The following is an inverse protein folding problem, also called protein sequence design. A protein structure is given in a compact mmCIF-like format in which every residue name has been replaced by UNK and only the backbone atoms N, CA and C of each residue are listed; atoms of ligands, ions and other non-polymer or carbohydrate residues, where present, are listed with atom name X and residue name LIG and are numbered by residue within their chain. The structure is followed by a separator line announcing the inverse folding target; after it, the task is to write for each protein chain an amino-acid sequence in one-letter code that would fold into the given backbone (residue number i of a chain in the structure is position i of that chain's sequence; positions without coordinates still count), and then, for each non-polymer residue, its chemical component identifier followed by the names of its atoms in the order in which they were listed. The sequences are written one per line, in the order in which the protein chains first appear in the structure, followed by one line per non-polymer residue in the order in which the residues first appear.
data_IF_411758744851
#
_entry.id   IF_411758744851
#
_cell.length_a   1.000
_cell.length_b   1.000
_cell.length_c   1.000
_cell.angle_alpha   90.00
_cell.angle_beta   90.00
_cell.angle_gamma   90.00
#
_symmetry.space_group_name_H-M   'P 1'
#
loop_
_entity.id
_entity.type
_entity.pdbx_description
1 polymer ?
#
# COMPACT_ATOMS: atom_id res chain seq x y z
N UNK A 1 -11.83 13.72 24.13
CA UNK A 1 -10.78 14.61 23.08
C UNK A 1 -10.75 13.11 21.85
N UNK A 2 -11.16 13.13 20.61
CA UNK A 2 -10.92 12.42 19.49
C UNK A 2 -9.34 12.50 19.54
N UNK A 3 -8.75 11.19 19.32
CA UNK A 3 -7.27 10.88 19.41
C UNK A 3 -7.58 10.90 18.10
N UNK A 4 -5.84 12.10 17.41
CA UNK A 4 -5.66 12.54 16.33
C UNK A 4 -5.18 10.68 15.47
N UNK A 5 -5.47 10.20 14.68
CA UNK A 5 -4.87 9.16 13.60
C UNK A 5 -3.24 9.69 13.12
N UNK A 6 -2.58 8.66 13.68
CA UNK A 6 -1.42 9.36 13.61
C UNK A 6 -0.68 8.27 11.89
N UNK A 7 -0.03 8.93 10.68
CA UNK A 7 -0.17 8.30 9.81
C UNK A 7 1.27 8.47 9.48
N UNK A 8 2.29 7.08 9.21
CA UNK A 8 3.35 7.59 9.16
C UNK A 8 4.04 7.77 7.57
N UNK A 9 4.97 8.06 7.16
CA UNK A 9 5.25 9.33 6.28
C UNK A 9 6.77 9.12 5.63
N UNK A 10 7.05 7.85 5.32
CA UNK A 10 8.23 7.28 4.78
C UNK A 10 8.81 8.10 3.36
N UNK A 11 10.01 8.20 3.49
CA UNK A 11 10.78 8.76 2.57
C UNK A 11 11.65 7.48 1.55
N UNK A 12 11.52 7.04 0.73
CA UNK A 12 12.45 6.19 -0.06
C UNK A 12 13.08 6.87 -1.35
N UNK A 13 13.33 8.15 -1.12
CA UNK A 13 14.89 8.67 -1.77
C UNK A 13 15.22 10.68 -0.20
N UNK A 14 16.56 10.75 -1.00
CA UNK A 14 17.10 11.45 -0.58
C UNK A 14 16.36 12.77 -0.22
N UNK A 15 15.65 13.13 0.57
CA UNK A 15 14.90 14.51 0.55
C UNK A 15 15.78 15.45 1.12
N UNK A 16 16.09 16.63 0.46
CA UNK A 16 16.74 17.93 1.22
C UNK A 16 15.77 18.05 2.35
N UNK A 17 16.25 18.44 3.65
CA UNK A 17 15.50 19.23 4.69
C UNK A 17 14.14 20.06 4.44
N UNK A 18 14.69 20.74 3.18
CA UNK A 18 13.23 21.70 2.60
C UNK A 18 12.45 21.40 1.77
N UNK A 19 13.18 20.29 1.43
CA UNK A 19 11.48 19.41 0.16
C UNK A 19 10.96 18.69 1.32
N UNK A 20 11.27 18.43 2.16
CA UNK A 20 10.81 17.03 3.45
C UNK A 20 9.85 18.09 3.65
N UNK A 21 10.00 19.63 4.79
CA UNK A 21 9.25 20.69 4.77
C UNK A 21 8.35 20.92 4.37
N UNK A 22 8.37 21.62 2.94
CA UNK A 22 7.62 21.72 2.07
C UNK A 22 6.42 20.22 1.76
N UNK A 23 6.77 18.99 1.53
CA UNK A 23 5.52 18.05 1.18
C UNK A 23 5.00 18.12 2.59
N UNK A 24 5.60 18.11 3.90
CA UNK A 24 4.77 18.06 4.58
C UNK A 24 3.82 19.58 5.01
N UNK A 25 4.15 20.50 4.78
CA UNK A 25 3.35 21.49 4.74
C UNK A 25 2.06 21.30 4.12
N UNK A 26 2.19 20.63 2.52
CA UNK A 26 1.26 20.59 1.83
C UNK A 26 0.57 19.23 2.31
N UNK A 27 0.61 18.43 2.54
CA UNK A 27 -0.06 17.12 3.63
C UNK A 27 -0.78 17.63 4.41
N UNK A 28 -0.01 18.39 5.25
CA UNK A 28 -0.76 19.21 6.40
C UNK A 28 -1.93 20.30 6.10
N UNK A 29 -1.56 21.53 4.92
CA UNK A 29 -2.96 21.84 4.81
C UNK A 29 -3.73 21.26 3.97
N UNK A 30 -3.62 19.67 3.37
CA UNK A 30 -4.64 19.54 2.83
C UNK A 30 -5.86 18.51 3.80
N UNK A 31 -5.02 18.71 4.80
CA UNK A 31 -5.85 18.41 6.52
C UNK A 31 -6.03 19.33 6.84
N UNK A 32 -5.78 20.49 6.62
CA UNK A 32 -6.58 21.60 7.84
C UNK A 32 -8.19 21.33 8.08
N UNK A 33 -8.91 20.84 7.05
CA UNK A 33 -10.33 21.12 7.14
C UNK A 33 -10.66 20.21 8.33
N UNK A 34 -10.25 19.40 8.56
CA UNK A 34 -10.49 18.31 9.57
C UNK A 34 -9.75 17.73 10.84
N UNK A 35 -8.61 18.25 10.73
CA UNK A 35 -7.88 18.41 12.03
C UNK A 35 -7.34 16.62 12.76
N UNK A 36 -8.15 16.00 11.78
CA UNK A 36 -8.20 14.17 12.25
C UNK A 36 -6.50 13.43 12.26
N UNK A 37 -6.08 14.40 11.26
CA UNK A 37 -4.96 13.30 10.83
C UNK A 37 -3.42 13.99 11.05
N UNK A 38 -2.30 13.31 11.66
CA UNK A 38 -1.48 14.09 11.95
C UNK A 38 -0.02 12.94 11.36
N UNK A 39 0.97 13.40 10.73
CA UNK A 39 1.84 12.76 9.78
C UNK A 39 2.62 12.87 10.28
N UNK A 40 3.42 11.51 11.15
CA UNK A 40 4.63 11.43 11.43
C UNK A 40 5.66 10.68 10.22
N UNK A 41 6.65 11.75 9.93
CA UNK A 41 7.90 11.63 9.03
C UNK A 41 8.55 10.67 9.75
N UNK A 42 9.03 9.68 8.81
CA UNK A 42 10.26 9.11 9.73
C UNK A 42 10.93 8.85 7.73
N UNK A 43 12.11 9.46 8.44
CA UNK A 43 13.28 9.41 7.40
C UNK A 43 14.53 8.34 7.85
N UNK A 44 14.22 7.27 6.73
CA UNK A 44 15.36 6.50 7.63
C UNK A 44 16.60 5.97 5.94
N UNK A 45 17.94 6.10 6.16
CA UNK A 45 18.89 6.34 5.03
C UNK A 45 18.34 4.78 4.44
N UNK A 46 18.25 4.03 5.17
CA UNK A 46 18.15 2.62 5.30
C UNK A 46 17.01 2.23 3.99
N UNK A 47 15.84 2.80 4.05
CA UNK A 47 14.89 3.03 2.85
C UNK A 47 15.30 3.60 1.24
N UNK A 48 16.08 4.35 1.27
CA UNK A 48 16.81 5.06 0.26
C UNK A 48 16.42 3.66 -1.03
N UNK A 49 15.79 3.81 -2.18
CA UNK A 49 15.96 2.57 -3.60
C UNK A 49 15.48 1.73 -3.03
N UNK A 50 14.79 1.40 -1.81
CA UNK A 50 14.00 -0.01 -1.81
C UNK A 50 12.47 0.52 -2.74
N UNK A 51 12.34 -0.77 -3.26
CA UNK A 51 11.00 -0.75 -3.54
C UNK A 51 9.65 -1.38 -2.83
N UNK A 52 8.61 -0.84 -3.20
CA UNK A 52 7.85 -1.08 -1.55
C UNK A 52 7.23 -2.45 -1.13
N UNK A 53 7.88 -3.17 -2.22
CA UNK A 53 7.93 -4.49 -1.69
C UNK A 53 9.04 -5.01 -0.58
N UNK A 54 10.46 -4.10 -0.75
CA UNK A 54 11.21 -4.20 0.16
C UNK A 54 11.51 -3.83 1.53
N UNK A 55 10.98 -2.33 1.43
CA UNK A 55 10.17 -1.39 2.16
C UNK A 55 9.65 -2.27 3.21
N UNK A 56 8.59 -2.84 2.75
CA UNK A 56 7.22 -3.61 3.45
C UNK A 56 8.10 -4.62 4.23
N UNK A 57 9.07 -5.65 3.56
CA UNK A 57 9.68 -6.95 4.22
C UNK A 57 10.84 -5.83 5.21
N UNK A 58 11.43 -5.41 5.06
CA UNK A 58 12.51 -4.64 6.26
C UNK A 58 11.30 -3.89 7.36
N UNK A 59 10.16 -3.82 7.35
CA UNK A 59 9.05 -3.54 8.24
C UNK A 59 7.84 -4.47 8.72
N UNK A 60 8.55 -5.59 8.71
CA UNK A 60 8.23 -6.48 8.69
C UNK A 60 6.27 -6.43 8.55
N UNK A 61 5.79 -6.20 7.28
CA UNK A 61 4.56 -6.01 6.69
C UNK A 61 3.59 -5.13 7.96
N UNK A 62 4.36 -4.18 8.34
CA UNK A 62 3.54 -3.30 9.48
C UNK A 62 3.98 -1.94 9.48
N UNK A 63 2.99 -0.76 9.90
CA UNK A 63 2.92 0.36 10.27
C UNK A 63 2.26 1.20 11.06
N UNK A 64 2.45 0.24 12.25
CA UNK A 64 1.52 0.65 13.40
C UNK A 64 2.26 2.14 14.17
N UNK A 65 0.86 2.97 14.51
CA UNK A 65 -0.93 2.13 14.67
C UNK A 65 -1.37 1.54 13.58
N UNK A 66 -1.35 2.00 12.10
CA UNK A 66 -1.97 1.77 10.97
C UNK A 66 -1.55 0.73 9.84
N UNK A 67 -2.21 0.07 9.05
CA UNK A 67 -1.69 -1.14 7.94
C UNK A 67 -1.69 -0.31 6.97
N UNK A 68 -1.50 0.78 7.38
CA UNK A 68 -1.27 1.88 5.60
C UNK A 68 -0.22 2.78 6.04
N UNK A 69 0.13 3.49 5.50
CA UNK A 69 1.09 4.85 5.34
C UNK A 69 1.12 5.21 3.85
N UNK A 70 2.11 6.70 4.25
CA UNK A 70 2.31 7.36 2.67
C UNK A 70 3.61 7.09 2.66
N UNK A 71 4.47 6.64 1.67
CA UNK A 71 5.59 6.55 0.59
C UNK A 71 5.72 8.33 -0.01
N UNK A 72 7.07 9.32 0.10
CA UNK A 72 7.66 9.71 -0.52
C UNK A 72 8.68 9.20 -1.57
N UNK A 73 8.54 8.86 -2.78
CA UNK A 73 9.42 8.18 -3.60
C UNK A 73 10.73 9.02 -4.39
N UNK A 74 10.83 8.96 -5.15
CA UNK A 74 11.85 9.82 -6.79
C UNK A 74 11.23 10.70 -7.26
N UNK A 75 10.14 9.84 -7.73
CA UNK A 75 9.06 10.89 -8.63
C UNK A 75 8.54 12.00 -7.59
N UNK A 76 8.07 11.78 -6.17
CA UNK A 76 7.01 12.83 -5.64
C UNK A 76 8.47 13.84 -5.52
N UNK A 77 9.53 13.25 -5.15
CA UNK A 77 10.55 14.65 -5.44
C UNK A 77 10.69 15.28 -6.41
N UNK A 78 10.57 14.83 -7.62
CA UNK A 78 11.04 15.38 -8.93
C UNK A 78 9.91 16.00 -8.96
N UNK A 79 8.68 15.60 -8.49
CA UNK A 79 7.38 16.69 -8.86
C UNK A 79 7.57 18.39 -7.80
N UNK A 80 7.84 17.78 -6.75
CA UNK A 80 8.42 19.25 -5.93
C UNK A 80 9.31 19.92 -6.28
N UNK A 81 10.25 19.88 -6.95
CA UNK A 81 11.55 20.61 -8.14
C UNK A 81 10.82 20.81 -9.22
N UNK A 82 9.95 20.32 -10.22
CA UNK A 82 9.26 20.82 -11.30
C UNK A 82 8.54 22.06 -11.23
N UNK A 83 8.09 22.35 -10.20
CA UNK A 83 6.96 23.38 -10.07
C UNK A 83 5.62 22.83 -10.53
N UNK A 84 5.34 21.71 -10.60
CA UNK A 84 4.11 21.12 -10.56
C UNK A 84 3.15 21.49 -9.54
N UNK A 85 2.03 21.86 -10.00
CA UNK A 85 1.47 22.98 -8.87
C UNK A 85 0.65 21.99 -7.78
N UNK A 86 0.85 20.53 -7.96
CA UNK A 86 0.88 19.45 -6.43
C UNK A 86 1.47 18.36 -6.46
N UNK A 87 2.47 18.13 -5.81
CA UNK A 87 3.15 16.59 -5.97
C UNK A 87 2.17 15.57 -5.07
N UNK A 88 2.66 14.25 -5.74
CA UNK A 88 1.83 13.36 -5.56
C UNK A 88 2.89 12.49 -4.42
N UNK A 89 2.32 11.30 -4.25
CA UNK A 89 3.12 10.47 -3.12
C UNK A 89 2.17 9.15 -3.37
N UNK A 90 2.49 7.84 -3.12
CA UNK A 90 2.23 6.74 -2.85
C UNK A 90 1.28 6.02 -1.88
N UNK A 91 0.19 6.43 -1.50
CA UNK A 91 -0.44 5.62 -0.09
C UNK A 91 -0.86 4.28 -0.53
N UNK A 92 -0.15 3.39 0.22
CA UNK A 92 0.32 2.13 0.40
C UNK A 92 -0.41 1.32 1.70
N UNK A 93 -1.36 0.38 1.66
CA UNK A 93 -1.85 -0.47 2.66
C UNK A 93 -1.57 -2.26 2.32
N UNK A 94 -1.40 -2.25 3.63
CA UNK A 94 -0.88 -3.64 3.86
C UNK A 94 -1.80 -4.23 4.09
N UNK A 95 -2.49 -5.60 3.09
CA UNK A 95 -3.39 -6.57 3.00
C UNK A 95 -3.04 -8.15 3.43
N UNK A 96 -3.19 -8.40 4.59
CA UNK A 96 -3.26 -9.81 5.42
C UNK A 96 -4.16 -10.63 4.73
N UNK A 97 -4.46 -12.21 3.21
CA UNK A 97 -5.14 -12.69 3.09
C UNK A 97 -4.48 -14.25 3.14
N UNK A 98 -5.93 -15.06 3.65
CA UNK A 98 -5.22 -16.51 3.99
C UNK A 98 -5.20 -17.02 2.38
N UNK A 99 -4.22 -18.37 2.21
CA UNK A 99 -4.40 -18.91 0.62
C UNK A 99 -5.75 -19.25 0.52
N UNK A 100 -6.85 -19.74 1.17
CA UNK A 100 -7.76 -20.27 1.10
C UNK A 100 -8.97 -19.12 0.76
N UNK A 101 -8.56 -17.61 1.23
CA UNK A 101 -9.56 -16.88 1.08
C UNK A 101 -8.83 -16.10 -0.52
N UNK A 102 -7.48 -16.30 -0.60
CA UNK A 102 -7.18 -16.03 -2.07
C UNK A 102 -7.55 -16.95 -3.43
N UNK A 103 -7.91 -17.81 -2.81
CA UNK A 103 -8.44 -19.47 -3.96
C UNK A 103 -10.03 -19.05 -4.06
N UNK A 104 -10.48 -18.58 -2.79
CA UNK A 104 -12.25 -18.31 -3.32
C UNK A 104 -12.40 -16.70 -4.46
N UNK A 105 -11.31 -16.29 -3.98
CA UNK A 105 -11.29 -14.63 -5.16
C UNK A 105 -10.19 -15.30 -6.42
N UNK A 106 -10.49 -16.37 -6.33
CA UNK A 106 -9.73 -17.26 -8.33
C UNK A 106 -10.84 -16.93 -8.84
N UNK A 107 -10.68 -16.19 -10.22
CA UNK A 107 -11.66 -16.34 -11.14
C UNK A 107 -11.38 -16.53 -13.01
N UNK A 108 -9.96 -17.14 -12.78
CA UNK A 108 -9.55 -18.13 -13.93
C UNK A 108 -10.05 -19.39 -14.34
N UNK A 109 -9.54 -19.38 -15.45
CA UNK A 109 -10.10 -20.67 -16.63
C UNK A 109 -10.16 -21.76 -16.03
N UNK A 110 -11.24 -22.59 -15.78
CA UNK A 110 -11.29 -23.88 -15.31
C UNK A 110 -11.41 -24.06 -13.57
N UNK A 111 -12.19 -25.23 -13.47
CA UNK A 111 -12.36 -25.32 -11.97
C UNK A 111 -11.26 -26.74 -11.91
N UNK A 112 -10.42 -25.58 -10.17
CA UNK A 112 -9.19 -26.28 -10.58
C UNK A 112 -9.04 -26.76 -8.53
N UNK A 113 -10.43 -26.11 -8.44
CA UNK A 113 -11.12 -27.87 -6.94
C UNK A 113 -10.61 -29.01 -7.14
N UNK A 114 -10.38 -29.82 -7.98
CA UNK A 114 -9.31 -31.13 -7.86
C UNK A 114 -8.07 -31.10 -7.27
N UNK A 115 -7.52 -29.72 -7.94
CA UNK A 115 -5.95 -30.05 -7.22
C UNK A 115 -5.60 -30.37 -5.99
N UNK A 116 -4.49 -30.78 -5.46
CA UNK A 116 -4.24 -31.09 -3.80
C UNK A 116 -3.95 -30.14 -3.76
N UNK A 117 -3.96 -29.27 -2.22
CA UNK A 117 -3.79 -28.41 -1.72
C UNK A 117 -2.21 -27.86 -2.08
N UNK A 118 -1.49 -28.40 -1.90
CA UNK A 118 0.05 -28.26 -1.86
C UNK A 118 0.08 -27.40 -3.40
N UNK A 119 -0.57 -28.18 -4.35
CA UNK A 119 -0.38 -27.71 -5.87
C UNK A 119 -1.37 -25.93 -5.46
N UNK A 120 -2.07 -26.06 -5.19
CA UNK A 120 -3.12 -24.88 -5.20
C UNK A 120 -2.20 -23.61 -4.49
N UNK A 121 -1.46 -24.28 -3.66
CA UNK A 121 -0.73 -23.10 -2.89
C UNK A 121 0.65 -22.60 -3.91
N UNK A 122 1.15 -23.73 -4.71
CA UNK A 122 2.27 -23.17 -5.32
C UNK A 122 1.66 -22.74 -6.58
N UNK A 123 0.36 -22.88 -7.44
CA UNK A 123 -0.12 -22.16 -8.53
C UNK A 123 -0.45 -20.54 -7.79
N UNK A 124 -1.31 -20.24 -6.47
CA UNK A 124 -1.19 -18.83 -6.14
C UNK A 124 0.21 -18.47 -6.20
N UNK A 125 0.85 -18.93 -5.80
CA UNK A 125 2.10 -18.14 -5.31
C UNK A 125 2.87 -17.90 -6.91
N UNK A 126 2.93 -18.66 -7.99
CA UNK A 126 3.75 -18.21 -9.46
C UNK A 126 2.67 -17.40 -9.87
N UNK A 127 1.04 -17.41 -9.76
CA UNK A 127 0.61 -16.20 -10.09
C UNK A 127 1.04 -14.85 -9.30
N UNK A 128 0.55 -14.74 -7.48
CA UNK A 128 1.36 -13.51 -6.92
C UNK A 128 2.67 -13.26 -7.84
N UNK A 129 3.39 -14.43 -8.35
CA UNK A 129 5.03 -13.67 -8.53
C UNK A 129 4.80 -13.21 -9.88
N UNK A 130 4.00 -13.36 -10.86
CA UNK A 130 3.42 -13.18 -12.31
C UNK A 130 2.64 -11.74 -12.50
N UNK A 131 1.57 -11.64 -11.36
CA UNK A 131 1.44 -10.43 -10.89
C UNK A 131 2.36 -9.33 -10.88
N UNK A 132 3.42 -9.73 -10.13
CA UNK A 132 3.89 -8.30 -9.92
C UNK A 132 5.35 -8.25 -10.72
N UNK A 133 5.20 -9.10 -11.86
CA UNK A 133 6.60 -9.10 -12.96
C UNK A 133 5.06 -7.89 -13.58
N UNK A 134 4.14 -8.35 -13.61
CA UNK A 134 3.69 -7.48 -14.91
C UNK A 134 3.29 -5.90 -14.46
N UNK A 135 3.23 -5.85 -13.03
CA UNK A 135 2.87 -4.64 -12.74
C UNK A 135 3.43 -3.73 -11.37
N UNK A 136 4.70 -4.03 -11.42
CA UNK A 136 5.79 -3.50 -10.67
C UNK A 136 5.42 -2.42 -9.94
N UNK A 137 4.84 -1.25 -10.00
CA UNK A 137 4.22 0.20 -9.67
C UNK A 137 3.17 0.18 -9.09
N UNK A 138 2.20 -0.53 -9.18
CA UNK A 138 0.75 -0.13 -8.61
C UNK A 138 0.21 -1.48 -8.14
N UNK A 139 0.68 -2.60 -7.61
CA UNK A 139 0.47 -3.97 -7.38
C UNK A 139 1.33 -4.64 -7.14
N UNK A 140 2.02 -4.85 -5.98
CA UNK A 140 2.98 -5.51 -5.33
C UNK A 140 2.65 -7.14 -4.34
N UNK A 141 2.43 -7.91 -4.67
CA UNK A 141 1.92 -8.99 -4.32
C UNK A 141 3.00 -10.06 -4.07
N UNK A 142 3.22 -10.07 -2.80
CA UNK A 142 4.04 -10.89 -1.69
C UNK A 142 4.05 -11.72 -0.79
N UNK A 143 4.32 -13.14 -1.47
CA UNK A 143 4.31 -14.44 -0.54
C UNK A 143 5.64 -14.05 0.47
N UNK A 144 5.21 -14.19 1.50
CA UNK A 144 6.55 -14.23 2.81
C UNK A 144 6.23 -16.23 3.33
N UNK A 145 6.90 -16.54 3.07
CA UNK A 145 7.05 -17.57 3.65
C UNK A 145 6.70 -17.93 4.82
N UNK A 146 5.38 -18.64 5.75
CA UNK A 146 4.83 -18.95 6.61
C UNK A 146 5.73 -19.91 7.45
N UNK A 147 6.82 -19.47 8.13
CA UNK A 147 7.43 -20.23 9.37
C UNK A 147 7.08 -22.09 8.75
N UNK A 148 7.97 -22.81 8.06
CA UNK A 148 7.28 -24.30 8.17
C UNK A 148 7.70 -24.64 9.79
N UNK A 149 6.34 -24.34 10.48
CA UNK A 149 6.51 -25.37 11.90
C UNK A 149 5.49 -26.75 10.88
N UNK A 150 6.11 -27.97 10.50
CA UNK A 150 5.73 -29.10 10.66
C UNK A 150 4.46 -29.55 10.84
N UNK A 151 4.09 -29.44 9.75
CA UNK A 151 2.49 -29.04 9.76
C UNK A 151 2.24 -30.89 9.23
N UNK A 152 0.65 -31.04 9.78
CA UNK A 152 -0.46 -31.99 9.69
C UNK A 152 -1.15 -31.49 8.14
N UNK A 153 -1.87 -32.42 7.66
CA UNK A 153 -2.68 -31.66 6.38
C UNK A 153 -3.53 -30.73 6.45
N UNK A 154 -4.63 -30.96 7.62
CA UNK A 154 -5.84 -29.99 8.16
C UNK A 154 -5.46 -28.64 8.67
N UNK A 155 -4.06 -27.90 8.73
CA UNK A 155 -4.28 -26.48 9.19
C UNK A 155 -2.96 -26.02 7.90
N UNK A 156 -3.52 -24.53 7.79
CA UNK A 156 -2.65 -24.03 6.68
C UNK A 156 -2.93 -22.50 7.29
N UNK A 157 -1.92 -22.34 8.36
CA UNK A 157 -2.11 -20.89 9.42
C UNK A 157 -1.08 -20.02 8.58
N UNK A 158 -1.02 -19.79 7.33
CA UNK A 158 -0.32 -18.84 6.70
C UNK A 158 -1.03 -17.74 6.45
N UNK A 159 -0.41 -16.37 6.91
CA UNK A 159 -0.63 -15.41 5.91
C UNK A 159 -0.27 -14.73 4.55
N UNK A 160 -0.92 -14.65 3.75
CA UNK A 160 -0.45 -14.06 2.46
C UNK A 160 -0.29 -12.82 2.31
N UNK A 161 0.83 -11.98 1.76
CA UNK A 161 0.65 -10.27 2.33
C UNK A 161 0.61 -9.50 0.91
N UNK A 162 -0.66 -8.98 0.64
CA UNK A 162 -0.46 -8.23 -0.54
C UNK A 162 -0.62 -6.55 0.09
N UNK A 163 0.41 -6.38 -0.92
CA UNK A 163 0.80 -4.79 -1.09
C UNK A 163 0.26 -4.04 -1.92
N UNK A 164 -0.83 -3.23 -1.68
CA UNK A 164 -1.65 -2.70 -2.80
C UNK A 164 -0.90 -0.53 -2.43
N UNK A 165 -0.88 -0.08 -3.49
CA UNK A 165 0.04 1.07 -3.93
C UNK A 165 -1.37 1.78 -4.69
N UNK A 166 -1.67 2.83 -4.41
CA UNK A 166 -2.17 4.14 -5.64
C UNK A 166 -1.23 5.64 -5.13
N UNK A 167 -1.09 6.16 -5.99
CA UNK A 167 -0.18 7.41 -6.42
C UNK A 167 -1.80 8.37 -6.29
N UNK A 168 -1.84 9.19 -5.02
CA UNK A 168 -2.27 10.02 -4.95
C UNK A 168 -1.73 11.73 -4.75
N UNK A 169 -2.61 12.71 -5.14
CA UNK A 169 -2.39 13.74 -4.67
C UNK A 169 -2.50 14.28 -2.73
N UNK A 170 -2.17 15.20 -2.33
CA UNK A 170 -2.36 15.53 -0.86
C UNK A 170 -3.80 15.23 -0.42
N UNK A 171 -4.78 16.43 -1.14
CA UNK A 171 -6.18 15.89 -0.73
C UNK A 171 -6.58 14.43 -1.11
N UNK A 172 -6.04 13.53 -2.57
CA UNK A 172 -6.47 12.17 -2.07
C UNK A 172 -6.08 11.47 -0.89
N UNK A 173 -4.41 11.48 -0.69
CA UNK A 173 -4.05 10.99 0.06
C UNK A 173 -4.57 11.42 1.36
N UNK A 174 -4.95 12.19 1.91
CA UNK A 174 -5.73 12.97 3.14
C UNK A 174 -7.30 11.81 3.41
N UNK A 175 -7.80 12.25 2.27
CA UNK A 175 -9.26 11.17 1.87
C UNK A 175 -8.87 9.87 2.01
N UNK A 176 -8.05 9.16 1.19
CA UNK A 176 -7.66 7.59 1.54
C UNK A 176 -7.24 7.57 2.82
N UNK A 177 -6.52 8.19 3.58
CA UNK A 177 -6.52 7.70 4.99
C UNK A 177 -7.64 8.07 5.70
N UNK A 178 -8.32 9.20 5.93
CA UNK A 178 -9.68 9.18 6.34
C UNK A 178 -10.35 7.58 6.58
N UNK A 179 -10.76 7.14 5.11
CA UNK A 179 -11.53 6.58 5.08
C UNK A 179 -10.86 4.88 6.03
N UNK A 180 -9.68 4.86 5.23
CA UNK A 180 -8.93 3.55 5.95
C UNK A 180 -8.87 3.59 7.65
N UNK A 181 -8.94 4.42 7.88
CA UNK A 181 -8.73 4.44 9.49
C UNK A 181 -10.51 3.45 9.87
N UNK A 182 -11.38 4.30 8.97
CA UNK A 182 -13.18 3.97 9.35
C UNK A 182 -13.83 2.16 8.46
N UNK A 183 -13.18 2.29 7.55
CA UNK A 183 -13.91 1.30 6.31
C UNK A 183 -13.11 0.24 6.24
N UNK A 184 -13.43 -0.39 5.40
CA UNK A 184 -13.08 -1.91 5.09
C UNK A 184 -12.13 -1.63 3.84
N UNK A 185 -10.14 -2.00 4.26
CA UNK A 185 -9.39 -1.20 3.24
C UNK A 185 -9.31 -2.03 1.41
N UNK A 186 -10.14 -3.44 1.96
CA UNK A 186 -10.46 -4.31 0.71
C UNK A 186 -11.13 -4.16 -0.26
N UNK A 187 -12.41 -3.13 0.14
CA UNK A 187 -13.08 -2.63 -1.01
C UNK A 187 -12.74 -1.25 -1.28
N UNK A 188 -11.92 -0.53 -0.54
CA UNK A 188 -11.79 1.36 -0.83
C UNK A 188 -10.89 1.07 -1.27
N UNK A 189 -9.70 0.39 -1.52
CA UNK A 189 -8.55 0.22 -2.31
C UNK A 189 -8.82 0.33 -3.83
N UNK A 190 -9.81 -1.45 -4.06
CA UNK A 190 -10.28 -1.30 -5.51
C UNK A 190 -10.84 0.24 -5.89
N UNK A 191 -12.10 1.22 -5.39
CA UNK A 191 -12.79 1.60 -5.43
C UNK A 191 -11.82 3.32 -5.74
N UNK A 192 -10.58 3.14 -5.17
CA UNK A 192 -9.88 4.31 -5.37
C UNK A 192 -9.25 4.14 -6.74
N UNK A 193 -8.35 3.00 -6.81
CA UNK A 193 -7.52 2.51 -7.80
C UNK A 193 -8.51 2.85 -9.43
N UNK A 194 -9.82 2.08 -9.33
CA UNK A 194 -10.89 2.59 -10.02
C UNK A 194 -10.64 4.42 -10.78
N UNK A 195 -11.00 5.20 -9.72
CA UNK A 195 -10.83 6.67 -9.77
C UNK A 195 -9.46 6.99 -10.02
N UNK A 196 -8.69 6.77 -9.54
CA UNK A 196 -7.01 7.18 -10.36
C UNK A 196 -7.09 6.81 -11.41
N UNK A 197 -7.52 5.50 -11.79
CA UNK A 197 -7.12 5.42 -13.42
C UNK A 197 -7.98 6.40 -14.29
N UNK A 198 -9.49 6.95 -14.05
CA UNK A 198 -9.36 7.88 -14.72
C UNK A 198 -8.88 9.92 -14.87
N UNK A 199 -7.65 9.53 -13.89
CA UNK A 199 -7.42 10.79 -13.74
C UNK A 199 -5.72 10.81 -14.12
N UNK A 200 -5.28 9.73 -15.19
CA UNK A 200 -3.86 9.87 -15.17
C UNK A 200 -3.01 8.97 -14.45
N UNK A 201 -3.68 7.79 -13.37
CA UNK A 201 -3.24 7.80 -12.33
C UNK A 201 -3.21 7.92 -11.23
N UNK A 202 -3.86 9.04 -10.95
CA UNK A 202 -3.59 10.03 -9.65
C UNK A 202 -4.86 9.91 -9.13
N UNK A 203 -4.75 9.68 -8.00
CA UNK A 203 -6.41 9.77 -7.02
C UNK A 203 -6.44 10.68 -6.62
N UNK A 204 -7.21 11.63 -6.40
CA UNK A 204 -7.56 13.12 -6.00
C UNK A 204 -8.39 13.40 -5.24
N UNK A 205 -9.73 12.09 -4.63
CA UNK A 205 -10.60 12.12 -4.11
C UNK A 205 -12.09 11.57 -4.67
N UNK A 206 -12.77 11.02 -3.74
CA UNK A 206 -14.24 10.94 -4.94
C UNK A 206 -14.93 12.39 -5.02
N UNK A 207 -15.47 11.91 -6.14
CA UNK A 207 -16.41 13.30 -6.67
C UNK A 207 -17.95 13.10 -5.50
N UNK A 208 -18.27 13.64 -5.28
CA UNK A 208 -19.68 13.61 -4.31
C UNK A 208 -20.50 13.68 -5.90
#
# INVERSE_FOLDING_TARGET
MESKTVIQLLYTAPFPPESRARLEYLLAAASKHLELLEYKSIYDPAYHGLSLAELFRCRNFSFAPHPYALVADSRTLAELHSNTLTPTVDVVSVRSITPMEEWNLYDGPGDLSPLAPIVRLALLRAMAEERVTLDPHTNAWFWEHVKERAYSETQYNGNLWQVKALRASPAGAHYACLVYSVKDRNVMHALYSSEAAKTGGVFHGLRE
#
